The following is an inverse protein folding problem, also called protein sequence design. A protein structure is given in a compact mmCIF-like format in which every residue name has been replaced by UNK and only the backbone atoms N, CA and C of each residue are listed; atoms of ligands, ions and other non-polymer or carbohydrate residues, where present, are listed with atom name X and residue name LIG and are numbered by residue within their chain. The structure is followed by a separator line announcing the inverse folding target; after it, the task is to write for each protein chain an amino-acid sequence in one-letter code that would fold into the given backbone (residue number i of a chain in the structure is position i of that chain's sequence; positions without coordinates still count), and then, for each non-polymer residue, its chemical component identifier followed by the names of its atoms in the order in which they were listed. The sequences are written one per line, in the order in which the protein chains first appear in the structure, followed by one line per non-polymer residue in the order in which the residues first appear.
data_IF_305016565433
#
_entry.id   IF_305016565433
#
_cell.length_a   1.000
_cell.length_b   1.000
_cell.length_c   1.000
_cell.angle_alpha   90.00
_cell.angle_beta   90.00
_cell.angle_gamma   90.00
#
_symmetry.space_group_name_H-M   'P 1'
#
loop_
_entity.id
_entity.type
_entity.pdbx_description
1 polymer ?
#
# COMPACT_ATOMS: atom_id res chain seq x y z
N UNK A 1 -18.03 44.45 -36.26
CA UNK A 1 -16.86 45.43 -35.03
C UNK A 1 -17.93 45.96 -33.96
N UNK A 2 -17.82 45.59 -32.57
CA UNK A 2 -16.83 45.21 -31.10
C UNK A 2 -17.28 44.36 -30.40
N UNK A 3 -16.69 43.42 -30.40
CA UNK A 3 -17.20 42.31 -29.24
C UNK A 3 -16.86 42.84 -27.82
N UNK A 4 -17.98 43.02 -26.90
CA UNK A 4 -17.45 42.91 -25.30
C UNK A 4 -18.22 42.13 -24.49
N UNK A 5 -16.96 41.02 -24.52
CA UNK A 5 -17.14 40.16 -23.48
C UNK A 5 -18.15 39.35 -22.39
N UNK A 6 -18.68 38.09 -22.84
CA UNK A 6 -18.98 37.55 -21.81
C UNK A 6 -18.22 37.76 -21.00
N UNK A 7 -18.80 37.81 -19.54
CA UNK A 7 -18.30 37.62 -18.00
C UNK A 7 -18.35 36.11 -18.25
N UNK A 8 -17.26 35.22 -18.21
CA UNK A 8 -17.03 33.86 -17.79
C UNK A 8 -17.06 34.07 -15.73
N UNK A 9 -17.72 33.48 -15.13
CA UNK A 9 -17.40 32.80 -13.97
C UNK A 9 -17.89 31.28 -13.90
N UNK A 10 -17.16 31.10 -14.52
CA UNK A 10 -16.69 29.46 -14.30
C UNK A 10 -16.33 29.24 -12.82
N UNK A 11 -17.42 28.88 -12.16
CA UNK A 11 -17.12 28.41 -10.63
C UNK A 11 -16.26 27.24 -10.75
N UNK A 12 -15.11 27.47 -11.07
CA UNK A 12 -14.05 26.20 -10.56
C UNK A 12 -13.87 25.83 -9.58
N UNK A 13 -14.62 25.90 -8.33
CA UNK A 13 -14.78 24.98 -7.28
C UNK A 13 -13.71 23.78 -7.83
N UNK A 14 -12.83 23.53 -7.17
CA UNK A 14 -11.68 23.30 -7.35
C UNK A 14 -11.82 22.24 -6.35
N UNK A 15 -13.04 21.43 -6.74
CA UNK A 15 -13.13 20.19 -5.61
C UNK A 15 -11.94 19.16 -5.95
N UNK A 16 -10.78 19.52 -4.83
CA UNK A 16 -9.82 18.63 -4.69
C UNK A 16 -10.03 17.32 -3.79
N UNK A 17 -10.88 16.32 -4.66
CA UNK A 17 -11.15 15.61 -4.37
C UNK A 17 -9.68 14.34 -4.26
N UNK A 18 -9.13 14.94 -3.20
CA UNK A 18 -7.91 13.99 -2.12
C UNK A 18 -8.43 12.60 -1.73
N UNK A 19 -9.19 12.36 -3.13
CA UNK A 19 -8.75 10.82 -2.58
C UNK A 19 -7.48 10.33 -2.64
N UNK A 20 -7.18 10.53 -1.10
CA UNK A 20 -6.55 9.26 -0.74
C UNK A 20 -6.60 8.15 -0.98
N UNK A 21 -6.59 7.48 -2.05
CA UNK A 21 -6.78 6.21 -2.34
C UNK A 21 -6.15 5.16 -1.58
N UNK A 22 -6.50 4.76 -0.57
CA UNK A 22 -6.47 3.96 0.31
C UNK A 22 -5.81 2.86 -0.61
N UNK A 23 -4.83 1.83 -0.26
CA UNK A 23 -4.92 0.54 -0.71
C UNK A 23 -5.45 -0.21 -0.68
N UNK A 24 -6.75 -0.09 -1.27
CA UNK A 24 -8.12 -0.96 -1.28
C UNK A 24 -8.06 -1.82 -2.31
N UNK A 25 -7.22 -1.90 -3.00
CA UNK A 25 -7.00 -3.09 -4.06
C UNK A 25 -6.68 -4.19 -3.84
N UNK A 26 -6.54 -5.33 -3.61
CA UNK A 26 -6.13 -6.65 -3.45
C UNK A 26 -4.84 -6.85 -4.64
N UNK A 27 -5.32 -6.35 -6.01
CA UNK A 27 -4.63 -6.20 -6.95
C UNK A 27 -3.15 -5.64 -7.26
N UNK A 28 -3.14 -4.71 -5.51
CA UNK A 28 -2.02 -3.89 -5.58
C UNK A 28 -0.64 -5.04 -5.29
N UNK A 29 -1.07 -5.75 -4.46
CA UNK A 29 -0.04 -6.87 -4.02
C UNK A 29 0.69 -7.52 -4.86
N UNK A 30 -0.21 -8.05 -5.97
CA UNK A 30 0.17 -8.98 -6.95
C UNK A 30 1.35 -8.26 -7.94
N UNK A 31 0.91 -6.78 -8.10
CA UNK A 31 1.86 -5.58 -9.04
C UNK A 31 3.19 -5.38 -8.11
N UNK A 32 2.97 -5.22 -7.13
CA UNK A 32 4.16 -5.00 -6.52
C UNK A 32 5.48 -5.96 -6.07
N UNK A 33 4.73 -7.28 -6.06
CA UNK A 33 5.60 -8.83 -5.81
C UNK A 33 6.62 -9.42 -6.85
N UNK A 34 6.45 -9.80 -8.32
CA UNK A 34 6.48 -10.15 -9.17
C UNK A 34 8.00 -9.53 -9.92
N UNK A 35 8.34 -8.61 -9.33
CA UNK A 35 9.55 -7.74 -10.33
C UNK A 35 10.30 -6.66 -9.45
N UNK A 36 9.50 -6.22 -8.15
CA UNK A 36 10.60 -5.22 -6.85
C UNK A 36 10.84 -3.54 -7.93
N UNK A 37 11.25 -3.82 -9.13
CA UNK A 37 11.59 -2.58 -9.84
C UNK A 37 10.52 -1.43 -9.98
N UNK A 38 9.30 -1.78 -10.17
CA UNK A 38 8.19 -0.73 -9.51
C UNK A 38 7.44 -0.60 -8.43
N UNK A 39 7.89 -1.71 -7.36
CA UNK A 39 7.15 -1.18 -5.70
C UNK A 39 7.38 0.33 -5.40
N UNK A 40 8.77 0.32 -5.51
CA UNK A 40 9.00 2.23 -4.75
C UNK A 40 8.18 2.99 -5.73
N UNK A 41 8.26 2.98 -7.06
CA UNK A 41 7.49 3.98 -8.01
C UNK A 41 5.77 3.92 -7.69
N UNK A 42 5.63 2.88 -8.09
CA UNK A 42 3.94 2.30 -7.50
C UNK A 42 3.85 3.05 -6.15
N UNK A 43 4.13 2.81 -5.15
CA UNK A 43 4.16 3.61 -3.07
C UNK A 43 4.36 4.92 -3.81
N UNK A 44 5.28 5.71 -4.12
CA UNK A 44 5.39 7.24 -4.04
C UNK A 44 4.44 7.77 -5.27
N UNK A 45 4.21 6.96 -6.40
CA UNK A 45 2.79 7.50 -6.83
C UNK A 45 1.36 7.03 -5.83
N UNK A 46 0.94 6.23 -5.16
CA UNK A 46 -0.13 6.35 -4.12
C UNK A 46 0.59 7.34 -2.46
N UNK A 47 1.54 8.10 -3.06
CA UNK A 47 2.01 8.90 -1.50
C UNK A 47 2.77 8.28 -0.36
N UNK A 48 3.15 7.33 -0.59
CA UNK A 48 3.82 6.85 0.10
C UNK A 48 5.13 6.78 0.21
N UNK A 49 6.13 7.51 0.93
CA UNK A 49 8.15 8.05 1.39
C UNK A 49 8.37 6.44 1.87
N UNK A 50 9.46 6.11 1.23
CA UNK A 50 10.52 5.15 1.98
C UNK A 50 11.29 5.85 3.27
N UNK A 51 11.16 5.19 4.20
CA UNK A 51 11.32 5.52 5.99
C UNK A 51 12.87 4.62 6.26
N UNK A 52 13.17 3.57 5.74
CA UNK A 52 14.19 2.65 5.75
C UNK A 52 13.97 1.41 5.26
N UNK A 53 15.09 1.40 4.41
CA UNK A 53 15.25 -0.35 3.75
C UNK A 53 16.57 -0.81 4.38
N UNK A 54 16.60 -2.17 4.81
CA UNK A 54 17.72 -2.56 4.50
C UNK A 54 17.69 -4.05 5.47
N UNK A 55 18.91 -5.00 5.36
CA UNK A 55 18.80 -6.32 5.67
C UNK A 55 18.60 -7.16 7.31
N UNK A 56 17.39 -7.92 7.42
CA UNK A 56 16.92 -8.35 8.53
C UNK A 56 18.15 -9.32 9.11
N UNK A 57 17.80 -9.99 10.55
CA UNK A 57 18.70 -10.61 11.28
C UNK A 57 18.55 -11.80 10.86
N UNK A 58 17.26 -12.23 10.55
CA UNK A 58 16.61 -13.43 10.04
C UNK A 58 17.17 -13.75 8.35
N UNK A 59 17.72 -12.74 7.67
CA UNK A 59 17.80 -12.70 6.53
C UNK A 59 16.74 -12.31 5.86
N UNK A 60 17.01 -11.89 3.97
CA UNK A 60 16.33 -10.58 3.44
C UNK A 60 16.38 -9.58 3.53
N UNK A 61 14.95 -8.81 3.50
CA UNK A 61 15.29 -7.33 3.43
C UNK A 61 14.03 -7.20 4.48
N UNK A 62 13.85 -6.11 5.44
CA UNK A 62 12.78 -4.73 5.50
C UNK A 62 12.80 -3.20 5.26
N UNK A 63 11.97 -3.16 4.22
CA UNK A 63 11.48 -1.86 3.78
C UNK A 63 10.02 -1.01 4.41
N UNK A 64 10.30 -0.34 4.51
CA UNK A 64 10.10 0.59 5.79
C UNK A 64 9.33 2.30 4.79
N UNK A 65 7.98 1.79 4.86
CA UNK A 65 7.53 3.60 3.94
C UNK A 65 6.27 3.89 5.08
N UNK A 66 5.87 5.29 4.64
CA UNK A 66 5.49 6.16 5.37
C UNK A 66 4.78 7.31 4.52
N UNK A 67 3.43 7.37 5.01
CA UNK A 67 2.13 8.25 4.24
C UNK A 67 2.29 9.34 5.25
N UNK A 68 2.72 10.49 4.86
CA UNK A 68 2.06 11.53 5.87
C UNK A 68 0.76 11.70 5.44
N UNK A 69 -0.01 12.12 4.26
CA UNK A 69 -0.93 12.30 3.71
C UNK A 69 -2.36 11.62 4.47
N UNK A 70 -2.05 10.20 5.02
CA UNK A 70 -3.29 9.60 5.45
C UNK A 70 -2.79 8.89 6.50
N UNK A 71 -1.37 9.21 7.18
CA UNK A 71 -1.17 8.64 8.10
C UNK A 71 -1.22 7.52 8.37
N UNK A 72 -0.34 6.47 7.19
CA UNK A 72 -0.15 4.77 7.41
C UNK A 72 1.17 4.23 6.93
N UNK A 73 1.39 3.64 7.88
CA UNK A 73 2.83 2.95 7.46
C UNK A 73 2.57 1.54 6.69
N UNK A 74 3.87 1.04 6.11
CA UNK A 74 3.52 -0.41 4.96
C UNK A 74 4.90 -0.68 5.64
N UNK A 75 5.09 -2.07 5.66
CA UNK A 75 6.34 -2.55 5.98
C UNK A 75 6.15 -3.83 5.06
N UNK A 76 7.59 -4.08 4.34
CA UNK A 76 7.01 -4.93 3.52
C UNK A 76 8.75 -5.75 3.41
N UNK A 77 7.99 -7.07 4.11
CA UNK A 77 9.32 -8.65 4.41
C UNK A 77 9.39 -9.78 3.47
N UNK A 78 10.73 -9.00 3.02
CA UNK A 78 11.73 -9.71 2.09
C UNK A 78 11.94 -11.61 2.48
N UNK A 79 12.30 -12.50 1.81
CA UNK A 79 12.95 -13.87 2.33
C UNK A 79 14.72 -13.86 2.24
N UNK A 80 15.71 -13.90 1.90
CA UNK A 80 16.48 -14.50 1.63
C UNK A 80 17.16 -14.56 0.30
N UNK A 81 16.00 -15.35 -0.88
CA UNK A 81 15.84 -14.70 -2.31
C UNK A 81 15.14 -13.41 -3.01
N UNK A 82 14.69 -12.76 -1.44
CA UNK A 82 14.61 -11.38 -2.16
C UNK A 82 12.92 -10.65 -2.47
N UNK A 83 12.12 -12.26 -1.98
CA UNK A 83 11.04 -12.57 -2.43
C UNK A 83 10.21 -12.09 -1.49
N UNK A 84 8.85 -10.89 -1.58
CA UNK A 84 8.31 -10.67 -0.52
C UNK A 84 7.60 -12.04 -0.20
N UNK A 85 7.34 -11.84 1.48
CA UNK A 85 6.58 -13.07 1.98
C UNK A 85 5.54 -12.26 2.59
N UNK A 86 5.52 -11.27 2.98
CA UNK A 86 4.29 -10.94 3.78
C UNK A 86 4.61 -8.94 3.27
N UNK A 87 3.18 -8.25 4.28
CA UNK A 87 3.48 -7.01 4.42
C UNK A 87 2.52 -6.59 5.18
N UNK A 88 3.40 -5.58 6.26
CA UNK A 88 2.81 -5.43 7.46
C UNK A 88 2.19 -3.62 7.29
N UNK A 89 0.43 -3.49 7.18
CA UNK A 89 0.03 -1.99 7.20
C UNK A 89 -0.72 -1.87 8.17
N UNK A 90 0.11 -0.77 8.44
CA UNK A 90 -0.55 0.21 9.74
C UNK A 90 -1.52 0.82 9.29
N UNK A 91 -2.76 1.08 9.88
CA UNK A 91 -4.05 2.30 9.54
C UNK A 91 -4.27 2.93 10.82
N UNK A 92 -4.49 4.59 10.35
CA UNK A 92 -4.60 4.97 12.02
C UNK A 92 -5.92 4.79 12.34
N UNK A 93 -7.10 4.62 11.46
CA UNK A 93 -8.37 4.59 12.48
C UNK A 93 -8.71 2.88 12.15
N UNK A 94 -9.94 2.71 13.21
CA UNK A 94 -10.47 1.07 12.98
C UNK A 94 -11.30 1.31 11.78
N UNK A 95 -11.87 2.60 11.21
CA UNK A 95 -12.71 2.06 10.00
C UNK A 95 -12.05 1.79 9.13
N UNK A 96 -10.98 2.32 8.64
CA UNK A 96 -9.81 1.75 7.75
C UNK A 96 -9.38 0.15 7.95
N UNK A 97 -9.27 0.33 9.25
CA UNK A 97 -9.10 -1.16 9.39
C UNK A 97 -10.05 -2.22 9.18
N UNK A 98 -11.56 -1.62 9.30
CA UNK A 98 -12.49 -2.54 9.29
C UNK A 98 -12.88 -2.69 7.59
N UNK A 99 -12.62 -1.50 6.93
CA UNK A 99 -12.86 -1.54 5.23
C UNK A 99 -11.90 -2.80 4.91
N UNK A 100 -10.54 -2.47 4.97
CA UNK A 100 -9.75 -3.57 4.89
C UNK A 100 -9.73 -4.58 4.99
N UNK A 101 -10.37 -5.49 5.88
CA UNK A 101 -10.42 -6.26 6.67
C UNK A 101 -11.86 -6.81 5.18
N UNK A 102 -12.85 -5.81 5.52
CA UNK A 102 -13.94 -6.41 4.84
C UNK A 102 -13.59 -6.60 3.02
N UNK A 103 -12.95 -5.71 2.59
CA UNK A 103 -12.57 -5.91 1.17
C UNK A 103 -11.93 -7.24 0.80
N UNK A 104 -11.86 -7.95 2.14
CA UNK A 104 -11.78 -9.23 1.56
C UNK A 104 -11.86 -10.69 0.95
N UNK A 105 -13.58 -9.81 0.90
CA UNK A 105 -14.76 -10.98 -0.19
C UNK A 105 -13.93 -10.62 -1.52
N UNK A 106 -12.90 -10.33 -2.19
CA UNK A 106 -12.22 -9.74 -3.71
C UNK A 106 -10.73 -10.51 -3.09
N UNK A 107 -10.51 -11.14 -2.69
CA UNK A 107 -8.83 -11.40 -2.61
C UNK A 107 -8.57 -12.58 -3.17
N UNK A 108 -7.95 -12.38 -4.67
CA UNK A 108 -7.35 -13.27 -5.34
C UNK A 108 -6.72 -14.55 -4.72
N UNK A 109 -6.75 -15.85 -5.38
CA UNK A 109 -6.27 -16.89 -4.45
C UNK A 109 -4.84 -16.94 -4.32
N UNK A 110 -4.25 -16.85 -3.04
CA UNK A 110 -3.26 -17.08 -1.88
C UNK A 110 -3.12 -15.56 -1.43
N UNK A 111 -3.58 -14.98 -1.34
CA UNK A 111 -3.67 -14.01 -0.22
C UNK A 111 -4.60 -14.05 0.84
N UNK A 112 -3.95 -14.28 1.69
CA UNK A 112 -4.16 -14.16 3.53
C UNK A 112 -4.16 -13.19 4.74
N UNK A 113 -5.18 -12.24 5.06
CA UNK A 113 -5.23 -11.04 5.44
C UNK A 113 -4.94 -11.84 6.93
N UNK A 114 -4.37 -11.04 7.78
CA UNK A 114 -4.50 -11.90 9.11
C UNK A 114 -4.77 -10.29 10.18
N UNK A 115 -5.76 -10.30 10.78
CA UNK A 115 -5.96 -8.95 11.77
C UNK A 115 -5.38 -9.25 12.95
N UNK A 116 -4.18 -8.30 13.03
CA UNK A 116 -3.74 -8.23 14.49
C UNK A 116 -3.95 -7.43 15.68
N UNK A 117 -4.64 -6.34 15.21
CA UNK A 117 -5.37 -5.60 16.20
C UNK A 117 -4.66 -4.06 16.48
N UNK A 118 -4.62 -3.72 17.65
CA UNK A 118 -3.59 -2.43 18.11
C UNK A 118 -2.44 -2.58 18.27
N UNK A 119 -1.27 -1.97 17.53
CA UNK A 119 0.43 -1.25 17.46
C UNK A 119 0.38 -0.49 17.72
N UNK A 120 1.50 -0.26 17.65
CA UNK A 120 2.01 1.28 17.96
C UNK A 120 3.07 1.61 17.15
N UNK A 121 3.25 2.71 16.86
CA UNK A 121 4.68 3.30 16.14
C UNK A 121 4.70 4.61 16.41
N UNK A 122 5.83 5.04 16.51
CA UNK A 122 6.17 6.57 16.99
C UNK A 122 5.29 7.00 17.82
N UNK A 123 5.18 6.56 19.35
CA UNK A 123 3.94 7.12 20.18
C UNK A 123 2.34 7.29 20.21
N UNK A 124 2.24 6.61 18.66
CA UNK A 124 0.79 6.67 18.20
C UNK A 124 0.01 5.59 17.96
N UNK A 125 -0.65 5.44 18.51
CA UNK A 125 -2.04 3.88 17.99
C UNK A 125 -2.01 3.52 16.60
N UNK A 126 -2.03 2.41 16.29
CA UNK A 126 -2.20 2.19 14.71
C UNK A 126 -3.30 0.97 14.95
N UNK A 127 -3.86 0.46 13.73
CA UNK A 127 -4.29 -0.84 13.72
C UNK A 127 -3.83 -1.88 13.06
N UNK A 128 -3.34 -2.95 13.21
CA UNK A 128 -2.37 -3.72 12.17
C UNK A 128 -3.11 -4.39 11.42
N UNK A 129 -2.80 -4.64 9.84
CA UNK A 129 -3.33 -5.82 9.14
C UNK A 129 -1.84 -6.68 8.71
N UNK A 130 -1.91 -8.21 8.35
CA UNK A 130 -0.47 -8.59 7.91
C UNK A 130 -1.28 -9.36 6.57
N UNK A 131 -0.58 -8.67 5.46
CA UNK A 131 -0.63 -9.55 4.18
C UNK A 131 0.31 -10.10 4.00
N UNK A 132 -0.15 -11.80 3.89
CA UNK A 132 0.42 -12.95 3.35
C UNK A 132 0.09 -13.39 2.35
N UNK A 133 1.30 -13.68 1.47
CA UNK A 133 1.05 -14.38 -0.08
C UNK A 133 1.62 -15.87 0.08
N UNK A 134 0.99 -17.01 -0.47
CA UNK A 134 1.20 -18.07 -0.11
C UNK A 134 1.93 -18.41 -1.63
N UNK A 135 3.22 -18.85 -1.51
CA UNK A 135 3.61 -19.67 -3.01
C UNK A 135 3.69 -19.22 -4.18
N UNK A 136 4.51 -17.96 -4.55
CA UNK A 136 5.21 -18.27 -5.74
C UNK A 136 5.63 -18.91 -6.26
N UNK A 137 5.37 -19.90 -7.08
CA UNK A 137 6.16 -21.23 -7.69
C UNK A 137 6.34 -20.94 -9.14
N UNK A 138 7.58 -20.20 -8.95
CA UNK A 138 8.14 -19.76 -10.62
C UNK A 138 7.99 -21.26 -10.95
N UNK A 139 7.27 -21.10 -12.03
CA UNK A 139 6.92 -22.34 -12.63
C UNK A 139 8.51 -22.78 -13.81
N UNK A 140 8.91 -24.15 -13.79
CA UNK A 140 10.10 -24.57 -14.21
C UNK A 140 10.31 -23.45 -15.78
N UNK A 141 11.40 -23.13 -16.07
CA UNK A 141 11.95 -23.10 -17.05
C UNK A 141 12.20 -23.95 -18.02
N UNK A 142 10.56 -24.59 -18.53
CA UNK A 142 11.53 -25.24 -19.84
C UNK A 142 12.39 -24.79 -20.54
N UNK A 143 13.49 -25.47 -20.49
CA UNK A 143 14.82 -25.38 -22.13
C UNK A 143 14.08 -25.48 -22.95
#
# INVERSE_FOLDING_TARGET
MKRFILFFMVLISGIFLSSAQTLTSSEIWYTLMPNKINTDSLLTKKGFKMKYSGPKKLGGNLACYFNKKSDEWLFIHDNEQWQTTHVSYFLPTLKKYKNNQSEKKLSLQGEEVTPMGKTYQENKVYYHLIYTFEKYKVPPVTE
#
